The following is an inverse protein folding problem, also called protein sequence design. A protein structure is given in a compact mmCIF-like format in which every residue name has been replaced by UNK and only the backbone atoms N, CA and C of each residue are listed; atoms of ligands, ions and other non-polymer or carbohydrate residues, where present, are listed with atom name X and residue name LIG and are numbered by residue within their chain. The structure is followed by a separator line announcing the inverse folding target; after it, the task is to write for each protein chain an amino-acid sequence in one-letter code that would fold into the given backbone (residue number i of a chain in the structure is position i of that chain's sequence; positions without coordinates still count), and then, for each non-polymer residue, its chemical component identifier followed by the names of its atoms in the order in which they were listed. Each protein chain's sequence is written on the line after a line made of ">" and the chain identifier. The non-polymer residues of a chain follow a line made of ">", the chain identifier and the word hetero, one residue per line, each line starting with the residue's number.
data_IF_533492004979
#
_entry.id   IF_533492004979
#
_cell.length_a   1.000
_cell.length_b   1.000
_cell.length_c   1.000
_cell.angle_alpha   90.00
_cell.angle_beta   90.00
_cell.angle_gamma   90.00
#
_symmetry.space_group_name_H-M   'P 1'
#
loop_
_entity.id
_entity.type
_entity.pdbx_description
1 polymer ?
#
# COMPACT_ATOMS: atom_id res chain seq x y z
N UNK A 1 17.84 -1.11 -15.40
CA UNK A 1 18.31 -0.60 -16.36
C UNK A 1 18.87 -1.28 -17.36
N UNK A 2 20.31 -1.21 -17.37
CA UNK A 2 20.73 -1.42 -18.72
C UNK A 2 21.13 -2.89 -19.44
N UNK A 3 20.72 -3.83 -18.06
CA UNK A 3 20.93 -4.80 -18.29
C UNK A 3 19.18 -5.05 -18.69
N UNK A 4 18.26 -4.75 -18.78
CA UNK A 4 16.82 -5.22 -18.48
C UNK A 4 16.43 -6.16 -18.43
N UNK A 5 17.11 -6.05 -16.87
CA UNK A 5 16.75 -7.39 -15.74
C UNK A 5 15.18 -7.14 -15.20
N UNK A 6 14.54 -8.64 -15.25
CA UNK A 6 13.74 -8.88 -14.75
C UNK A 6 13.28 -10.24 -13.66
N UNK A 7 12.46 -9.62 -12.99
CA UNK A 7 12.10 -10.50 -11.80
C UNK A 7 11.66 -10.27 -10.73
N UNK A 8 11.49 -10.75 -9.77
CA UNK A 8 11.26 -10.98 -7.98
C UNK A 8 11.97 -10.99 -7.52
N UNK A 9 12.41 -9.77 -6.51
CA UNK A 9 13.08 -9.63 -5.59
C UNK A 9 11.76 -9.60 -4.01
N UNK A 10 11.65 -10.75 -3.39
CA UNK A 10 11.21 -11.34 -2.61
C UNK A 10 11.72 -10.95 -0.96
N UNK A 11 11.43 -9.83 -0.59
CA UNK A 11 12.03 -9.75 0.79
C UNK A 11 11.52 -10.15 2.23
N UNK A 12 12.06 -10.89 2.17
CA UNK A 12 11.42 -11.96 3.42
C UNK A 12 11.91 -11.21 4.51
N UNK A 13 10.75 -11.84 5.86
CA UNK A 13 11.14 -11.33 7.05
C UNK A 13 11.22 -9.62 6.82
N UNK A 14 10.15 -8.96 6.14
CA UNK A 14 10.66 -7.27 6.28
C UNK A 14 9.88 -6.72 7.35
N UNK A 15 9.91 -5.68 7.16
CA UNK A 15 9.31 -4.30 8.24
C UNK A 15 10.13 -4.51 9.43
N UNK A 16 9.36 -4.28 10.66
CA UNK A 16 9.66 -4.19 12.22
C UNK A 16 8.39 -5.02 12.71
N UNK A 17 7.04 -5.27 12.63
CA UNK A 17 6.32 -5.35 13.30
C UNK A 17 6.29 -6.80 13.72
N UNK A 18 6.63 -7.65 12.75
CA UNK A 18 6.94 -8.99 12.84
C UNK A 18 7.99 -9.80 13.01
N UNK A 19 9.37 -8.85 13.49
CA UNK A 19 10.23 -9.39 13.80
C UNK A 19 10.70 -9.08 15.62
N UNK A 20 9.75 -9.44 16.36
CA UNK A 20 10.02 -9.68 17.43
C UNK A 20 10.96 -10.67 17.70
N UNK A 21 12.06 -9.59 18.97
CA UNK A 21 13.36 -10.69 19.40
C UNK A 21 14.79 -10.73 18.31
N UNK A 22 14.33 -10.75 16.75
CA UNK A 22 15.13 -10.57 15.84
C UNK A 22 16.14 -8.98 16.18
N UNK A 23 17.36 -8.96 15.83
CA UNK A 23 18.25 -7.95 16.12
C UNK A 23 17.87 -6.72 14.97
N UNK A 24 18.81 -5.30 15.62
CA UNK A 24 17.87 -4.34 14.56
C UNK A 24 18.86 -4.37 13.25
N UNK A 25 19.89 -5.20 12.63
CA UNK A 25 19.85 -5.04 11.69
C UNK A 25 18.70 -6.42 10.52
N UNK A 26 17.82 -6.97 11.14
CA UNK A 26 16.78 -7.30 10.29
C UNK A 26 15.57 -6.24 10.56
N UNK A 27 15.62 -5.25 11.01
CA UNK A 27 14.79 -3.77 11.22
C UNK A 27 14.43 -3.45 9.84
N UNK A 28 13.88 -3.48 9.21
CA UNK A 28 13.69 -3.09 7.74
C UNK A 28 12.39 -1.89 7.45
N UNK A 29 12.90 -0.30 7.71
CA UNK A 29 12.70 0.96 7.68
C UNK A 29 12.02 1.48 6.19
N UNK A 30 13.38 0.72 5.16
CA UNK A 30 13.56 2.00 4.25
C UNK A 30 13.22 1.21 2.65
N UNK A 31 13.43 0.14 2.62
CA UNK A 31 13.37 -0.32 0.92
C UNK A 31 12.35 -0.10 0.05
N UNK A 32 11.21 0.11 0.71
CA UNK A 32 9.98 0.62 -0.34
C UNK A 32 10.52 1.95 -0.63
N UNK A 33 11.28 3.18 0.03
CA UNK A 33 11.61 4.29 -1.04
C UNK A 33 12.43 4.08 -1.45
N UNK A 34 13.81 3.31 -1.27
CA UNK A 34 14.62 2.92 -2.27
C UNK A 34 14.01 2.40 -3.70
N UNK A 35 13.26 1.33 -3.43
CA UNK A 35 12.45 1.08 -4.51
C UNK A 35 11.55 1.70 -5.62
N UNK A 36 11.04 2.32 -4.34
CA UNK A 36 10.08 3.61 -5.24
C UNK A 36 11.06 4.81 -6.04
N UNK A 37 12.44 4.99 -5.36
CA UNK A 37 13.21 5.78 -6.31
C UNK A 37 13.33 5.22 -7.98
N UNK A 38 13.28 3.90 -8.04
CA UNK A 38 13.85 3.03 -9.05
C UNK A 38 12.75 3.08 -10.02
N UNK A 39 12.43 3.45 -11.28
CA UNK A 39 11.93 3.80 -12.33
C UNK A 39 11.03 2.41 -12.83
N UNK A 40 11.67 1.25 -12.87
CA UNK A 40 11.46 0.09 -13.19
C UNK A 40 11.14 -1.28 -12.33
N UNK A 41 11.23 -0.35 -11.07
CA UNK A 41 10.48 -1.35 -9.61
C UNK A 41 9.30 -1.01 -9.58
N UNK A 42 8.53 -2.35 -9.05
CA UNK A 42 7.18 -2.07 -9.02
C UNK A 42 7.07 -2.91 -7.05
N UNK A 43 6.99 -1.77 -6.22
CA UNK A 43 6.98 -1.96 -4.94
C UNK A 43 5.65 -2.42 -4.16
N UNK A 44 5.16 -3.65 -3.39
CA UNK A 44 4.66 -3.99 -3.09
C UNK A 44 4.76 -4.65 -1.36
N UNK A 45 3.93 -4.17 -0.47
CA UNK A 45 3.56 -4.36 0.76
C UNK A 45 2.55 -5.11 1.28
N UNK A 46 2.47 -6.29 1.02
CA UNK A 46 1.26 -7.94 0.92
C UNK A 46 1.25 -8.19 2.33
N UNK A 47 -0.45 -7.55 2.63
CA UNK A 47 -1.33 -8.46 4.06
C UNK A 47 -1.53 -9.79 3.84
N UNK A 48 -2.17 -10.13 2.54
CA UNK A 48 -2.67 -11.31 2.32
C UNK A 48 -1.99 -12.33 1.38
N UNK A 49 -2.25 -13.71 1.72
CA UNK A 49 -1.46 -13.84 0.47
C UNK A 49 -2.14 -14.43 -0.86
N UNK A 50 -3.28 -13.74 -1.22
CA UNK A 50 -4.22 -13.86 -2.56
C UNK A 50 -3.73 -12.72 -3.15
N UNK A 51 -3.01 -11.35 -2.45
CA UNK A 51 -2.37 -10.10 -2.74
C UNK A 51 -1.35 -11.07 -3.40
N UNK A 52 -0.55 -11.81 -3.09
CA UNK A 52 0.80 -12.10 -3.56
C UNK A 52 0.75 -12.74 -4.30
N UNK A 53 -0.21 -13.96 -4.63
CA UNK A 53 -0.57 -14.75 -5.64
C UNK A 53 -1.30 -13.96 -7.11
N UNK A 54 -2.23 -12.65 -7.04
CA UNK A 54 -2.42 -11.57 -7.68
C UNK A 54 -1.11 -11.10 -8.68
N UNK A 55 -0.49 -10.20 -7.64
CA UNK A 55 0.65 -9.41 -8.02
C UNK A 55 1.90 -10.44 -8.77
N UNK A 56 2.14 -11.62 -8.01
CA UNK A 56 3.00 -12.38 -8.81
C UNK A 56 2.27 -12.99 -10.27
N UNK A 57 1.49 -13.36 -10.20
CA UNK A 57 0.25 -13.36 -12.06
C UNK A 57 0.37 -12.31 -12.93
N UNK A 58 0.47 -11.43 -12.23
CA UNK A 58 0.56 -10.06 -12.91
C UNK A 58 2.18 -9.44 -13.64
N UNK A 59 3.04 -9.82 -12.60
CA UNK A 59 4.28 -9.47 -12.94
C UNK A 59 4.38 -10.49 -14.24
N UNK A 60 4.56 -11.97 -13.83
CA UNK A 60 4.52 -12.74 -14.94
C UNK A 60 4.05 -12.73 -16.11
N UNK A 61 2.83 -12.19 -15.98
CA UNK A 61 2.30 -11.40 -17.17
C UNK A 61 2.95 -10.52 -18.05
N UNK A 62 3.46 -9.26 -17.24
CA UNK A 62 3.60 -8.44 -17.90
C UNK A 62 5.70 -8.64 -18.26
N UNK A 63 6.12 -9.17 -17.28
CA UNK A 63 7.61 -9.68 -17.49
C UNK A 63 7.77 -10.63 -18.69
N UNK A 64 6.62 -11.80 -18.92
CA UNK A 64 6.46 -12.95 -19.93
C UNK A 64 5.89 -12.74 -21.03
N UNK A 65 4.73 -11.98 -20.98
CA UNK A 65 3.52 -11.65 -22.42
C UNK A 65 3.51 -10.48 -23.07
N UNK A 66 4.18 -9.30 -22.14
CA UNK A 66 3.63 -8.37 -22.80
C UNK A 66 5.37 -7.73 -22.46
N UNK A 67 6.55 -8.34 -22.28
CA UNK A 67 8.30 -8.43 -22.71
C UNK A 67 8.00 -6.74 -22.46
N UNK A 68 8.02 -6.41 -20.69
CA UNK A 68 8.63 -5.56 -19.83
C UNK A 68 9.52 -5.48 -19.21
N UNK A 69 10.66 -4.72 -19.30
CA UNK A 69 11.71 -4.77 -18.71
C UNK A 69 11.38 -4.36 -17.32
N UNK A 70 11.11 -5.09 -15.99
CA UNK A 70 10.14 -4.55 -14.74
C UNK A 70 10.55 -5.69 -13.55
N UNK A 71 10.92 -4.97 -12.71
CA UNK A 71 11.34 -5.92 -11.68
C UNK A 71 9.97 -6.06 -10.63
N UNK A 72 9.48 -6.81 -10.03
CA UNK A 72 9.02 -6.92 -9.07
C UNK A 72 9.38 -7.42 -7.65
N UNK A 73 8.97 -5.60 -6.33
CA UNK A 73 9.84 -6.32 -5.50
C UNK A 73 8.56 -6.37 -4.44
N UNK A 74 8.41 -7.36 -3.68
CA UNK A 74 7.40 -8.10 -2.72
C UNK A 74 8.23 -8.00 -1.09
N UNK A 75 7.31 -7.22 -0.46
CA UNK A 75 7.78 -7.66 0.99
C UNK A 75 6.93 -8.50 1.35
N UNK A 76 7.79 -9.67 2.28
CA UNK A 76 6.81 -10.71 2.72
C UNK A 76 7.22 -10.84 4.15
N UNK A 77 6.02 -10.83 5.33
CA UNK A 77 6.29 -11.07 6.80
C UNK A 77 6.20 -12.28 7.46
N UNK A 78 6.93 -12.06 8.43
CA UNK A 78 7.24 -13.66 9.46
C UNK A 78 6.34 -13.65 10.63
N UNK A 79 5.07 -13.41 10.11
CA UNK A 79 3.79 -13.53 11.11
C UNK A 79 2.80 -14.73 10.29
N UNK A 80 2.35 -15.57 11.70
CA UNK A 80 1.02 -16.08 10.79
C UNK A 80 0.02 -15.63 11.48
N UNK A 81 -0.78 -15.50 10.44
CA UNK A 81 -2.35 -14.96 10.87
C UNK A 81 -3.24 -15.25 9.80
N UNK A 82 -4.80 -15.36 10.31
CA UNK A 82 -6.00 -15.82 9.48
C UNK A 82 -5.56 -15.22 8.26
N UNK A 83 -5.82 -15.69 7.36
CA UNK A 83 -5.64 -15.23 5.83
C UNK A 83 -7.41 -15.15 5.42
N UNK A 84 -8.23 -14.05 4.96
CA UNK A 84 -9.45 -14.30 4.73
C UNK A 84 -9.83 -14.29 3.31
N UNK A 85 -11.29 -14.70 2.87
CA UNK A 85 -11.15 -15.49 1.44
C UNK A 85 -10.56 -13.86 0.83
N UNK A 86 -10.52 -13.56 -0.60
CA UNK A 86 -10.46 -12.97 -1.39
C UNK A 86 -11.67 -12.51 -1.84
N UNK A 87 -11.94 -11.31 -1.53
CA UNK A 87 -12.70 -10.88 -1.61
C UNK A 87 -13.27 -10.42 -3.48
N UNK A 88 -14.88 -10.40 -3.93
CA UNK A 88 -14.91 -10.13 -5.29
C UNK A 88 -14.83 -9.09 -5.75
N UNK A 89 -14.31 -8.90 -7.44
CA UNK A 89 -14.16 -7.93 -8.25
C UNK A 89 -13.03 -6.63 -7.77
N UNK A 90 -11.85 -7.28 -6.59
CA UNK A 90 -11.09 -6.11 -6.63
C UNK A 90 -9.74 -6.41 -6.81
N UNK A 91 -9.10 -7.25 -7.84
CA UNK A 91 -8.05 -8.21 -8.44
C UNK A 91 -7.34 -6.68 -9.02
N UNK A 92 -8.03 -5.86 -9.99
CA UNK A 92 -7.53 -5.14 -10.35
C UNK A 92 -7.03 -3.66 -9.49
N UNK A 93 -7.54 -3.57 -8.69
CA UNK A 93 -7.44 -2.31 -7.37
C UNK A 93 -6.46 -3.23 -6.67
N UNK A 94 -6.40 -4.24 -5.97
CA UNK A 94 -4.96 -5.11 -5.40
C UNK A 94 -3.64 -4.31 -6.61
N UNK A 95 -3.81 -4.60 -8.31
CA UNK A 95 -2.64 -4.30 -8.67
C UNK A 95 -2.32 -2.87 -8.99
N UNK A 96 -3.56 -1.95 -8.78
CA UNK A 96 -3.28 -0.50 -8.48
C UNK A 96 -2.86 0.34 -7.74
N UNK A 97 -3.11 -0.79 -6.16
CA UNK A 97 -1.90 -0.23 -5.02
C UNK A 97 -3.17 -0.48 -3.84
N UNK A 98 -4.99 -0.43 -4.36
CA UNK A 98 -5.22 0.15 -2.91
C UNK A 98 -7.08 -0.77 -3.30
N UNK A 99 -7.06 -1.26 -1.97
CA UNK A 99 -8.42 -1.75 -2.08
C UNK A 99 -9.48 -1.38 -1.22
N UNK A 100 -10.97 -1.48 -0.74
CA UNK A 100 -11.38 -1.52 0.27
C UNK A 100 -11.60 -3.00 1.04
N UNK A 101 -11.30 -2.87 2.69
CA UNK A 101 -11.86 -3.64 3.54
C UNK A 101 -13.21 -3.80 4.31
N UNK A 102 -13.06 -2.48 4.73
CA UNK A 102 -14.64 -2.62 5.29
C UNK A 102 -15.44 -1.76 5.11
N UNK A 103 -16.90 -1.47 4.55
CA UNK A 103 -17.24 -0.27 3.94
C UNK A 103 -18.67 0.12 4.94
N UNK A 104 -18.36 1.37 5.46
CA UNK A 104 -19.04 2.38 6.11
C UNK A 104 -19.92 3.25 4.92
N UNK A 105 -21.53 3.49 4.55
CA UNK A 105 -22.48 4.58 4.25
C UNK A 105 -22.12 6.05 4.44
N UNK A 106 -21.78 6.18 5.52
CA UNK A 106 -21.26 7.59 6.43
C UNK A 106 -20.35 7.43 6.78
N UNK A 107 -18.72 7.35 5.86
CA UNK A 107 -17.66 7.32 7.09
C UNK A 107 -17.40 8.83 7.38
N UNK A 108 -16.76 8.84 9.37
CA UNK A 108 -16.43 9.65 9.99
C UNK A 108 -14.62 10.21 9.89
N UNK A 109 -14.44 8.98 9.33
CA UNK A 109 -12.88 8.31 9.12
C UNK A 109 -12.99 7.28 8.12
N UNK A 110 -11.40 7.67 7.67
CA UNK A 110 -11.04 6.94 7.14
C UNK A 110 -9.56 6.03 7.28
N UNK A 111 -9.27 4.98 7.23
CA UNK A 111 -8.44 4.07 7.83
C UNK A 111 -7.57 3.57 6.66
N UNK A 112 -6.45 3.57 6.42
CA UNK A 112 -5.36 3.01 5.48
C UNK A 112 -4.08 1.85 6.36
N UNK A 113 -4.28 0.78 5.48
CA UNK A 113 -3.04 -0.12 6.80
C UNK A 113 -3.03 -0.64 5.33
N UNK A 114 -0.90 -0.70 5.16
CA UNK A 114 -0.72 -1.91 4.06
C UNK A 114 0.24 -3.24 5.50
N UNK A 115 0.68 -3.93 4.67
CA UNK A 115 1.21 -5.26 5.16
C UNK A 115 0.60 -5.60 6.16
N UNK A 116 1.99 -5.91 7.53
CA UNK A 116 1.23 -6.02 8.99
C UNK A 116 0.28 -5.46 9.07
N UNK A 117 0.91 -3.87 8.99
CA UNK A 117 0.09 -2.66 9.92
C UNK A 117 -1.70 -2.78 9.70
N UNK A 118 -2.26 -3.67 8.51
CA UNK A 118 -3.80 -4.08 8.15
C UNK A 118 -4.08 -4.41 9.52
N UNK A 119 -3.65 -5.64 10.03
CA UNK A 119 -4.17 -5.70 11.36
C UNK A 119 -4.54 -5.55 12.23
N UNK A 120 -3.44 -4.15 12.98
CA UNK A 120 -3.99 -3.25 13.44
C UNK A 120 -4.44 -2.18 13.27
N UNK A 121 -4.72 -1.84 11.85
CA UNK A 121 -5.85 -0.79 11.59
C UNK A 121 -7.03 -0.93 11.50
N UNK A 122 -7.36 -2.74 11.40
CA UNK A 122 -8.46 -3.61 11.81
C UNK A 122 -9.20 -2.98 12.94
N UNK A 123 -7.92 -3.62 14.44
CA UNK A 123 -8.44 -3.38 15.78
C UNK A 123 -8.37 -2.17 16.02
N UNK A 124 -7.77 -0.75 15.58
CA UNK A 124 -8.36 0.35 15.86
C UNK A 124 -9.73 1.02 15.29
N UNK A 125 -10.08 0.12 14.01
CA UNK A 125 -11.41 0.18 14.08
C UNK A 125 -12.47 -0.35 14.50
N UNK A 126 -12.24 -1.34 15.14
CA UNK A 126 -13.19 -1.50 16.33
C UNK A 126 -13.02 -1.10 17.45
N UNK A 127 -12.17 -0.55 18.07
CA UNK A 127 -12.14 -0.03 19.30
C UNK A 127 -12.76 1.75 18.71
N UNK A 128 -12.29 2.40 17.81
CA UNK A 128 -13.25 3.25 17.30
C UNK A 128 -15.07 3.51 17.29
N UNK A 129 -15.16 1.69 16.97
CA UNK A 129 -16.77 1.84 17.07
C UNK A 129 -16.69 1.11 18.12
N UNK A 130 -16.19 0.66 18.95
CA UNK A 130 -16.89 0.18 20.81
C UNK A 130 -16.67 1.32 21.47
N UNK A 131 -15.89 2.53 21.48
CA UNK A 131 -15.51 3.64 22.03
C UNK A 131 -16.34 4.71 21.99
N UNK A 132 -16.33 4.82 20.91
CA UNK A 132 -16.68 6.17 20.29
C UNK A 132 -17.92 6.60 19.27
N UNK A 133 -18.12 4.90 19.19
CA UNK A 133 -19.43 4.98 18.21
C UNK A 133 -19.19 5.96 16.79
N UNK A 134 -17.63 5.69 16.17
CA UNK A 134 -17.21 5.79 14.89
C UNK A 134 -16.75 4.41 14.24
N UNK A 135 -17.48 4.68 13.21
CA UNK A 135 -17.25 3.40 12.14
C UNK A 135 -16.39 4.02 11.03
N UNK A 136 -15.36 3.66 10.89
CA UNK A 136 -14.36 3.99 9.95
C UNK A 136 -14.77 3.07 8.64
N UNK A 137 -14.65 3.99 7.22
CA UNK A 137 -13.92 2.99 6.27
C UNK A 137 -12.43 2.66 6.17
N UNK A 138 -12.40 1.23 5.99
CA UNK A 138 -11.24 0.43 5.95
C UNK A 138 -10.77 0.53 4.87
N UNK A 139 -9.60 0.62 4.24
CA UNK A 139 -8.75 0.40 2.82
C UNK A 139 -7.46 -0.79 3.38
N UNK A 140 -7.23 -1.06 2.54
CA UNK A 140 -5.57 -2.16 2.55
C UNK A 140 -4.89 -1.27 1.37
N UNK A 141 -4.12 -0.98 1.02
CA UNK A 141 -2.69 -0.42 0.71
C UNK A 141 -2.08 -1.59 0.24
N UNK A 142 -1.75 -1.51 -1.13
CA UNK A 142 -0.76 -2.66 -1.05
C UNK A 142 0.27 -2.45 -2.17
N UNK A 143 0.47 -1.02 -2.60
CA UNK A 143 1.22 -0.02 -2.82
C UNK A 143 1.31 1.44 -3.06
N UNK A 144 2.18 2.03 -2.12
CA UNK A 144 1.80 3.21 -1.80
C UNK A 144 2.58 3.89 -3.00
N UNK A 145 4.10 3.23 -3.50
CA UNK A 145 4.59 3.78 -4.86
C UNK A 145 3.66 3.48 -6.00
N UNK A 146 2.78 2.94 -6.14
CA UNK A 146 2.24 2.57 -7.92
C UNK A 146 1.11 3.25 -7.37
N UNK A 147 0.34 3.77 -6.24
CA UNK A 147 -1.02 4.78 -6.17
C UNK A 147 -0.17 6.32 -6.57
N UNK A 148 0.96 6.64 -6.31
CA UNK A 148 1.76 7.79 -5.92
C UNK A 148 2.06 8.02 -7.54
N UNK A 149 2.58 6.68 -8.37
CA UNK A 149 3.43 6.98 -9.70
C UNK A 149 1.57 7.15 -11.09
N UNK A 150 0.55 6.14 -10.39
CA UNK A 150 -0.84 6.58 -11.03
C UNK A 150 -0.91 8.07 -11.41
N UNK A 151 -1.22 8.38 -9.71
CA UNK A 151 -1.42 10.10 -9.56
C UNK A 151 -0.72 10.92 -10.04
N UNK A 152 0.44 10.53 -10.32
CA UNK A 152 1.38 11.80 -10.83
C UNK A 152 1.45 11.76 -12.54
N UNK A 153 0.94 10.26 -13.17
CA UNK A 153 0.94 10.49 -14.26
C UNK A 153 -0.41 10.68 -14.97
N UNK A 154 -1.69 10.70 -13.88
CA UNK A 154 -2.85 10.94 -14.53
C UNK A 154 -2.70 12.74 -14.25
N UNK A 155 -2.03 13.23 -13.17
CA UNK A 155 -1.83 15.05 -13.22
C UNK A 155 -0.87 15.49 -14.70
N UNK A 156 0.21 14.58 -14.80
CA UNK A 156 0.50 14.93 -16.52
C UNK A 156 -0.27 14.64 -17.56
N UNK A 157 -1.11 13.42 -17.74
CA UNK A 157 -1.88 13.39 -18.86
C UNK A 157 -2.87 14.28 -18.49
N UNK A 158 -3.31 15.35 -17.58
CA UNK A 158 -4.19 15.57 -17.88
C UNK A 158 -3.88 17.58 -18.14
N UNK A 159 -2.22 17.77 -17.46
CA UNK A 159 -1.87 19.10 -17.93
C UNK A 159 -1.46 18.92 -19.35
N UNK A 160 -0.99 17.72 -20.39
CA UNK A 160 -0.69 18.31 -21.44
C UNK A 160 -2.50 18.25 -22.54
N UNK A 161 -3.25 17.59 -21.94
CA UNK A 161 -4.18 17.37 -22.26
C UNK A 161 -5.36 18.23 -21.96
N UNK A 162 -4.95 19.53 -22.04
CA UNK A 162 -6.36 20.35 -21.03
C UNK A 162 -7.46 20.69 -22.03
N UNK A 163 -7.77 20.17 -22.93
CA UNK A 163 -8.72 20.01 -24.02
C UNK A 163 -9.94 18.98 -23.56
N UNK A 164 -9.30 18.31 -23.17
CA UNK A 164 -10.25 16.89 -22.77
C UNK A 164 -10.64 16.81 -21.79
N UNK A 165 -11.45 15.73 -21.43
CA UNK A 165 -11.99 15.41 -19.71
C UNK A 165 -10.55 15.13 -19.30
N UNK A 166 -10.71 15.49 -17.94
CA UNK A 166 -10.10 14.86 -17.15
C UNK A 166 -10.04 13.83 -16.71
N UNK A 167 -8.77 12.88 -16.73
CA UNK A 167 -9.09 11.82 -15.93
C UNK A 167 -8.59 11.95 -14.41
N UNK A 168 -9.18 10.99 -13.84
CA UNK A 168 -9.00 10.65 -12.58
C UNK A 168 -8.03 9.55 -11.66
N UNK A 169 -7.30 9.47 -11.11
CA UNK A 169 -6.25 8.97 -10.23
C UNK A 169 -7.12 7.75 -9.72
N UNK A 170 -6.74 6.41 -9.24
CA UNK A 170 -6.97 5.53 -8.52
C UNK A 170 -7.58 6.22 -7.38
N UNK A 171 -6.33 6.52 -6.72
CA UNK A 171 -6.71 7.30 -5.55
C UNK A 171 -8.05 8.37 -5.71
N UNK A 172 -8.01 9.24 -6.45
CA UNK A 172 -9.10 9.94 -6.21
C UNK A 172 -10.12 8.91 -6.82
N UNK A 173 -10.44 8.12 -7.76
CA UNK A 173 -11.43 7.43 -8.23
C UNK A 173 -12.37 6.31 -6.74
N UNK A 174 -11.44 5.73 -5.83
CA UNK A 174 -11.46 5.48 -4.72
C UNK A 174 -12.05 5.97 -3.71
N UNK A 175 -11.43 7.39 -3.61
CA UNK A 175 -11.84 7.94 -2.25
C UNK A 175 -12.63 9.13 -2.21
N UNK A 176 -12.84 9.50 -3.51
CA UNK A 176 -13.66 11.11 -3.67
C UNK A 176 -14.75 11.30 -2.69
N UNK A 177 -15.21 9.57 -3.04
CA UNK A 177 -16.92 9.95 -2.45
C UNK A 177 -16.93 10.37 -1.33
N UNK A 178 -16.06 10.52 -0.19
CA UNK A 178 -16.29 11.39 0.85
C UNK A 178 -14.57 12.11 1.38
N UNK A 179 -15.12 13.03 1.35
CA UNK A 179 -13.46 14.16 1.73
C UNK A 179 -13.53 14.04 3.67
N UNK A 180 -13.50 12.76 4.02
CA UNK A 180 -13.13 12.61 5.53
C UNK A 180 -11.61 12.72 5.90
N UNK A 181 -11.06 12.88 7.08
CA UNK A 181 -9.82 12.52 7.71
C UNK A 181 -9.70 11.45 7.35
N UNK A 182 -8.32 10.98 6.70
CA UNK A 182 -7.74 10.06 5.91
C UNK A 182 -6.73 9.77 7.23
N UNK A 183 -6.27 8.75 7.99
CA UNK A 183 -4.83 7.81 8.48
C UNK A 183 -4.37 6.70 7.97
N UNK A 184 -3.13 7.00 7.34
CA UNK A 184 -2.41 6.02 7.29
C UNK A 184 -1.14 5.19 8.13
N UNK A 185 -1.31 4.08 7.92
CA UNK A 185 -0.27 3.33 8.88
C UNK A 185 0.77 2.77 8.08
N UNK A 186 1.98 2.17 8.37
CA UNK A 186 3.05 1.50 7.09
C UNK A 186 3.63 1.58 8.22
N UNK A 187 4.70 0.24 8.41
CA UNK A 187 5.78 -0.80 9.15
C UNK A 187 6.92 -0.20 8.70
N UNK A 188 6.70 0.98 7.74
CA UNK A 188 8.36 1.54 7.25
C UNK A 188 8.10 3.24 7.43
N UNK A 189 9.50 3.46 7.71
CA UNK A 189 9.46 5.44 8.03
C UNK A 189 8.25 5.75 7.32
N UNK A 190 7.61 6.76 8.14
CA UNK A 190 6.77 7.51 7.68
C UNK A 190 6.30 8.25 6.21
N UNK A 191 7.64 8.65 5.62
CA UNK A 191 7.92 8.99 4.05
C UNK A 191 7.26 8.12 3.16
N UNK A 192 7.07 6.64 3.92
CA UNK A 192 6.22 5.55 2.80
C UNK A 192 4.90 6.03 2.68
N UNK A 193 4.09 6.66 3.28
CA UNK A 193 2.97 6.43 3.11
C UNK A 193 2.81 7.94 3.49
N UNK A 194 3.47 8.73 3.64
CA UNK A 194 3.18 10.33 3.38
C UNK A 194 2.97 10.54 1.56
N UNK A 195 4.26 9.96 1.13
CA UNK A 195 4.30 10.79 -1.00
C UNK A 195 2.56 10.32 -1.39
N UNK A 196 1.50 9.63 -0.53
CA UNK A 196 0.55 9.68 -1.43
C UNK A 196 -0.52 10.80 -0.59
N UNK A 197 -0.07 11.15 0.26
CA UNK A 197 -0.76 12.74 1.12
C UNK A 197 -1.06 13.72 0.21
N UNK A 198 -0.74 14.48 -1.00
CA UNK A 198 -0.92 15.72 -1.64
C UNK A 198 -2.36 15.14 -3.07
N UNK A 199 -2.50 13.62 -2.75
CA UNK A 199 -3.43 12.72 -3.90
C UNK A 199 -4.80 12.57 -3.12
N UNK A 200 -4.81 12.48 -1.70
CA UNK A 200 -5.81 12.02 -1.23
C UNK A 200 -7.00 13.03 -0.67
N UNK A 201 -8.16 12.96 -0.99
CA UNK A 201 -8.87 13.53 -0.91
C UNK A 201 -9.26 13.97 0.83
N UNK A 202 -9.28 15.51 1.18
CA UNK A 202 -9.03 15.87 2.57
C UNK A 202 -8.15 15.72 3.52
N UNK A 203 -8.14 16.20 5.06
CA UNK A 203 -7.05 15.98 5.51
C UNK A 203 -6.48 14.60 5.57
N UNK A 204 -5.04 14.52 5.70
CA UNK A 204 -4.53 13.13 5.38
C UNK A 204 -3.38 13.38 6.37
N UNK A 205 -2.95 12.21 7.33
CA UNK A 205 -2.07 12.43 8.23
C UNK A 205 -1.53 10.82 8.24
N UNK A 206 0.11 10.79 8.04
CA UNK A 206 0.84 9.28 7.62
C UNK A 206 0.92 9.50 8.96
N UNK A 207 1.04 7.67 9.91
CA UNK A 207 1.84 7.35 10.61
C UNK A 207 2.84 6.03 10.03
N UNK A 208 3.96 6.48 10.95
CA UNK A 208 5.45 5.13 10.27
C UNK A 208 6.22 5.40 11.54
N UNK A 209 7.14 4.25 11.19
CA UNK A 209 8.33 4.37 12.44
C UNK A 209 9.59 4.98 12.10
N UNK A 210 10.07 6.27 12.07
CA UNK A 210 11.10 6.59 11.86
C UNK A 210 12.27 6.10 12.62
N UNK A 211 13.81 6.11 12.31
CA UNK A 211 14.80 5.93 12.98
C UNK A 211 15.07 4.34 12.11
N UNK A 212 16.00 3.66 13.04
CA UNK A 212 16.26 2.29 12.73
C UNK A 212 15.29 1.11 13.15
N UNK A 213 14.46 1.86 13.73
CA UNK A 213 13.77 1.17 14.34
C UNK A 213 14.11 0.03 15.57
N UNK A 214 13.40 -1.03 16.52
CA UNK A 214 14.17 -1.61 17.65
C UNK A 214 13.28 -2.87 17.65
N UNK A 215 14.29 -3.70 18.13
CA UNK A 215 13.88 -5.53 18.77
C UNK A 215 13.11 -5.02 19.30
N UNK A 216 11.82 -5.29 19.91
CA UNK A 216 11.15 -5.58 21.45
C UNK A 216 9.90 -6.42 21.29
N UNK A 217 9.00 -6.66 22.06
CA UNK A 217 8.06 -7.36 21.74
C UNK A 217 6.66 -6.68 21.90
N UNK A 218 5.53 -7.21 20.96
CA UNK A 218 4.47 -5.99 21.05
C UNK A 218 4.03 -6.51 22.41
#
# INVERSE_FOLDING_TARGET
>A
GDMRARGFLLGGTAGRTTLNGEGLQHQDGHSHLAAAATPNIKAYDLAYAYEIAIIIHQGLKEMVQEDKDIVYYLTLENENYIHPPLPEGVTDDIIKGLYKIRTTEKPRIRLLGSGPLLGEVLAAADLLKEDWDIEPGVWNVTSFSELRRNAEETERWNLINPEKEPRKSHLENSLAKHQVPTIAASDYVKMVSEQIGPYVPGPYYALGTDGFGRSDTR
#
